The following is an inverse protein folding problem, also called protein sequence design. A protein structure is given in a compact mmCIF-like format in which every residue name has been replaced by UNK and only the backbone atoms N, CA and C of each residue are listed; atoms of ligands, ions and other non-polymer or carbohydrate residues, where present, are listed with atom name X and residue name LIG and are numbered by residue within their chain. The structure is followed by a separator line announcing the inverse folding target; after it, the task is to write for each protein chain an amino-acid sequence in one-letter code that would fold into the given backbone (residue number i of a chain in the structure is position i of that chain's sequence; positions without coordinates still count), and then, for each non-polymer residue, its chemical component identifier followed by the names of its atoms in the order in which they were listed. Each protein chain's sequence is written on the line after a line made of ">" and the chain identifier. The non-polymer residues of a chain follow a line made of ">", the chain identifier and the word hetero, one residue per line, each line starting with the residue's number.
data_IF_551504970911
#
_entry.id   IF_551504970911
#
_cell.length_a   1.000
_cell.length_b   1.000
_cell.length_c   1.000
_cell.angle_alpha   90.00
_cell.angle_beta   90.00
_cell.angle_gamma   90.00
#
_symmetry.space_group_name_H-M   'P 1'
#
loop_
_entity.id
_entity.type
_entity.pdbx_description
1 polymer ?
#
# COMPACT_ATOMS: atom_id res chain seq x y z
N UNK A 1 -8.36 2.35 -4.05
CA UNK A 1 -7.51 4.31 -3.84
C UNK A 1 -8.59 4.31 -2.28
N UNK A 2 -8.07 5.18 -1.91
CA UNK A 2 -8.22 5.68 -0.57
C UNK A 2 -8.51 7.13 -0.54
N UNK A 3 -9.49 7.84 -1.03
CA UNK A 3 -9.58 9.55 -1.41
C UNK A 3 -10.99 9.62 -0.60
N UNK A 4 -10.65 11.62 -0.44
CA UNK A 4 -12.25 11.55 -0.39
C UNK A 4 -12.60 12.34 -1.52
N UNK A 5 -13.23 11.23 -2.36
CA UNK A 5 -13.78 12.39 -3.74
C UNK A 5 -15.15 12.14 -3.84
N UNK A 6 -15.73 13.10 -4.86
CA UNK A 6 -17.23 13.32 -5.43
C UNK A 6 -18.13 13.36 -3.65
N UNK A 7 -19.38 13.61 -3.06
CA UNK A 7 -19.89 13.67 -2.28
C UNK A 7 -20.00 12.63 -1.20
N UNK A 8 -19.83 13.13 0.12
CA UNK A 8 -19.73 12.06 1.18
C UNK A 8 -20.79 11.37 1.61
N UNK A 9 -20.86 10.03 1.93
CA UNK A 9 -21.70 9.57 2.08
C UNK A 9 -22.53 9.54 3.23
N UNK A 10 -22.49 10.29 3.83
CA UNK A 10 -22.91 11.04 5.24
C UNK A 10 -22.42 12.58 5.89
N UNK A 11 -23.17 13.26 5.98
CA UNK A 11 -22.57 14.66 6.98
C UNK A 11 -22.65 14.26 8.28
N UNK A 12 -21.69 14.39 9.09
CA UNK A 12 -21.59 14.09 10.73
C UNK A 12 -21.04 15.25 11.30
N UNK A 13 -20.93 15.40 12.80
CA UNK A 13 -20.48 16.38 13.51
C UNK A 13 -21.45 17.85 13.27
N UNK A 14 -22.73 17.74 13.01
CA UNK A 14 -23.52 18.61 13.26
C UNK A 14 -23.47 19.60 11.59
N UNK A 15 -22.99 18.32 10.55
CA UNK A 15 -23.13 18.99 9.49
C UNK A 15 -21.41 19.59 8.60
N UNK A 16 -20.56 19.61 9.97
CA UNK A 16 -19.50 19.94 10.05
C UNK A 16 -18.32 19.22 9.19
N UNK A 17 -18.99 17.96 9.00
CA UNK A 17 -17.39 16.82 8.64
C UNK A 17 -18.36 15.63 7.59
N UNK A 18 -17.75 15.67 6.26
CA UNK A 18 -17.89 15.01 5.78
C UNK A 18 -17.62 13.18 5.99
N UNK A 19 -18.36 12.44 6.00
CA UNK A 19 -17.74 11.06 6.33
C UNK A 19 -17.56 10.31 4.90
N UNK A 20 -16.61 9.54 4.27
CA UNK A 20 -16.45 8.89 3.23
C UNK A 20 -16.52 7.52 4.17
N UNK A 21 -17.13 6.61 3.81
CA UNK A 21 -17.26 5.53 4.92
C UNK A 21 -16.52 4.21 4.33
N UNK A 22 -15.88 3.29 4.82
CA UNK A 22 -15.42 1.96 4.63
C UNK A 22 -14.84 2.16 2.71
N UNK A 23 -14.31 2.71 2.34
CA UNK A 23 -13.24 2.82 1.34
C UNK A 23 -12.59 1.91 1.26
N UNK A 24 -12.12 1.31 2.17
CA UNK A 24 -10.97 -0.52 1.76
C UNK A 24 -11.59 -0.83 2.96
N UNK A 25 -11.06 -2.28 3.69
CA UNK A 25 -11.54 -3.25 4.26
C UNK A 25 -9.96 -4.02 4.35
N UNK A 26 -9.71 -3.78 6.10
CA UNK A 26 -8.12 -4.52 6.43
C UNK A 26 -8.25 -5.94 5.82
N UNK A 27 -7.74 -6.54 5.54
CA UNK A 27 -7.84 -8.19 5.39
C UNK A 27 -6.60 -8.65 6.59
N UNK A 28 -6.73 -9.00 7.58
CA UNK A 28 -5.83 -9.68 8.39
C UNK A 28 -5.91 -11.22 9.14
N UNK A 29 -4.87 -11.63 8.92
CA UNK A 29 -5.25 -13.05 9.25
C UNK A 29 -4.48 -13.49 10.49
N UNK A 30 -4.23 -14.69 10.84
CA UNK A 30 -3.84 -15.46 11.97
C UNK A 30 -2.79 -16.21 11.02
N UNK A 31 -1.46 -16.52 11.51
CA UNK A 31 -0.45 -17.27 11.41
C UNK A 31 -0.66 -18.78 11.63
N UNK A 32 -0.33 -19.83 11.02
CA UNK A 32 -0.63 -21.15 11.51
C UNK A 32 0.16 -21.29 12.68
N UNK A 33 0.59 -20.43 13.84
CA UNK A 33 0.58 -21.35 15.02
C UNK A 33 -0.25 -20.40 16.22
N UNK A 34 -0.51 -20.54 17.36
CA UNK A 34 -1.28 -20.16 18.05
C UNK A 34 -0.73 -18.71 18.66
N UNK A 35 0.62 -18.37 18.69
CA UNK A 35 1.35 -17.62 19.30
C UNK A 35 1.33 -16.29 18.00
N UNK A 36 1.07 -16.70 16.90
CA UNK A 36 0.98 -16.18 15.37
C UNK A 36 -0.25 -14.79 15.39
N UNK A 37 -1.09 -15.05 16.41
CA UNK A 37 -2.72 -13.80 16.21
C UNK A 37 -2.31 -12.32 15.70
N UNK A 38 -2.55 -12.30 14.79
CA UNK A 38 -3.09 -11.27 14.03
C UNK A 38 -3.74 -9.98 14.56
N UNK A 39 -3.12 -8.29 14.71
CA UNK A 39 -3.84 -7.59 14.72
C UNK A 39 -3.87 -6.28 13.87
N UNK A 40 -4.47 -5.76 13.43
CA UNK A 40 -4.37 -4.30 13.13
C UNK A 40 -3.46 -3.48 13.97
N UNK A 41 -2.43 -2.53 13.14
CA UNK A 41 -1.83 -1.61 14.02
C UNK A 41 -1.38 -0.44 12.56
N UNK A 42 -0.88 0.30 13.45
CA UNK A 42 -0.36 1.92 12.58
C UNK A 42 0.89 1.99 12.54
N UNK A 43 1.56 1.99 11.81
CA UNK A 43 2.95 2.53 11.60
C UNK A 43 3.12 3.63 11.12
N UNK A 44 4.46 4.66 10.88
CA UNK A 44 4.69 5.93 10.33
C UNK A 44 5.59 5.31 9.89
N UNK A 45 5.68 5.63 8.31
CA UNK A 45 6.89 5.21 7.17
C UNK A 45 7.28 6.73 6.65
N UNK A 46 8.61 6.77 7.09
CA UNK A 46 9.14 7.86 6.75
C UNK A 46 10.02 7.35 4.87
N UNK A 47 9.51 7.79 3.98
CA UNK A 47 10.52 7.22 3.29
C UNK A 47 11.35 8.75 2.40
N UNK A 48 12.20 8.29 2.08
CA UNK A 48 12.86 8.96 0.79
C UNK A 48 12.50 9.21 -0.15
N UNK A 49 12.11 10.60 -0.78
CA UNK A 49 11.46 10.37 -1.92
C UNK A 49 12.35 10.18 -3.10
N UNK A 50 11.92 9.36 -4.28
CA UNK A 50 12.39 8.93 -5.68
C UNK A 50 12.11 9.86 -6.68
N UNK A 51 12.76 9.37 -7.60
CA UNK A 51 12.34 9.75 -8.87
C UNK A 51 11.77 9.46 -10.65
N UNK A 52 11.35 9.97 -11.18
CA UNK A 52 11.31 9.12 -12.85
C UNK A 52 12.44 9.23 -13.75
N UNK A 53 12.44 8.92 -14.18
CA UNK A 53 12.56 7.45 -14.44
C UNK A 53 13.02 6.38 -12.97
N UNK A 54 11.85 5.56 -12.75
CA UNK A 54 12.22 4.55 -11.48
C UNK A 54 12.51 3.04 -12.26
N UNK A 55 13.60 2.59 -11.44
CA UNK A 55 14.01 1.30 -11.90
C UNK A 55 13.65 0.39 -10.89
N UNK A 56 12.48 -0.34 -10.88
CA UNK A 56 12.62 -1.60 -10.28
C UNK A 56 13.24 -2.67 -10.41
N UNK A 57 13.24 -3.22 -9.21
CA UNK A 57 14.33 -4.34 -8.86
C UNK A 57 13.64 -5.44 -8.18
N UNK A 58 12.58 -5.20 -7.38
CA UNK A 58 12.03 -6.17 -6.51
C UNK A 58 10.73 -6.11 -6.26
N UNK A 59 9.85 -6.65 -5.98
CA UNK A 59 8.39 -6.64 -5.24
C UNK A 59 8.56 -7.63 -3.96
N UNK A 60 7.29 -7.06 -3.43
CA UNK A 60 7.08 -7.88 -2.15
C UNK A 60 5.77 -8.38 -2.04
N UNK A 61 5.31 -8.91 -1.37
CA UNK A 61 3.75 -9.40 -0.67
C UNK A 61 4.06 -9.57 0.58
N UNK A 62 2.80 -9.77 1.12
CA UNK A 62 2.36 -9.86 2.69
C UNK A 62 1.21 -10.90 2.73
N UNK A 63 1.30 -12.27 2.69
CA UNK A 63 0.78 -13.70 2.86
C UNK A 63 -0.69 -13.50 4.47
N UNK A 64 -0.20 -12.48 4.97
CA UNK A 64 -0.56 -12.66 6.31
C UNK A 64 -1.91 -11.57 6.76
N UNK A 65 -1.62 -10.01 5.43
CA UNK A 65 -2.39 -8.94 5.93
C UNK A 65 -2.28 -8.32 4.26
N UNK A 66 -3.28 -7.15 4.39
CA UNK A 66 -3.55 -6.34 3.21
C UNK A 66 -2.59 -5.20 4.15
N UNK A 67 -2.27 -4.17 2.92
CA UNK A 67 -1.50 -2.79 3.81
C UNK A 67 -1.65 -1.60 2.96
N UNK A 68 -2.32 -0.51 3.93
CA UNK A 68 -3.08 0.70 3.24
C UNK A 68 -1.54 1.49 3.65
N UNK A 69 -1.82 2.21 3.09
CA UNK A 69 -1.06 3.42 2.93
C UNK A 69 -1.70 5.08 2.65
N UNK A 70 -1.89 5.77 3.85
CA UNK A 70 -2.23 7.06 3.55
C UNK A 70 -1.20 8.32 3.59
N UNK A 71 -0.94 8.88 2.71
CA UNK A 71 0.33 9.94 2.71
C UNK A 71 -0.34 10.88 3.84
N UNK A 72 0.78 11.12 4.46
CA UNK A 72 0.25 12.71 5.33
C UNK A 72 0.89 14.14 4.84
N UNK A 73 0.71 14.25 3.96
CA UNK A 73 0.93 15.66 3.08
C UNK A 73 0.05 15.11 1.68
N UNK A 74 0.00 16.41 0.86
CA UNK A 74 -0.08 16.19 -0.66
C UNK A 74 0.85 15.18 -1.64
N UNK A 75 1.73 14.27 -0.98
CA UNK A 75 2.28 13.49 -2.18
C UNK A 75 1.70 12.92 -3.04
N UNK A 76 2.19 12.40 -4.36
CA UNK A 76 2.09 11.46 -5.16
C UNK A 76 3.34 10.47 -5.00
N UNK A 77 2.89 9.08 -5.42
CA UNK A 77 3.66 7.99 -5.15
C UNK A 77 3.55 7.35 -6.28
N UNK A 78 4.34 6.40 -6.49
CA UNK A 78 4.45 5.33 -7.22
C UNK A 78 3.91 4.40 -6.57
N UNK A 79 2.50 3.66 -7.34
CA UNK A 79 2.17 2.13 -7.25
C UNK A 79 2.54 0.82 -8.37
N UNK A 80 3.47 -0.06 -7.72
CA UNK A 80 3.35 -1.43 -8.68
C UNK A 80 3.02 -2.24 -8.30
N UNK A 81 2.28 -2.97 -9.11
CA UNK A 81 1.47 -4.36 -8.83
C UNK A 81 1.94 -5.46 -9.79
N UNK A 82 1.53 -6.66 -9.64
CA UNK A 82 1.96 -7.72 -10.20
C UNK A 82 0.64 -8.97 -9.92
N UNK A 83 0.63 -9.35 -10.90
CA UNK A 83 -0.83 -10.65 -10.68
C UNK A 83 0.37 -11.98 -10.14
N UNK A 84 0.03 -12.59 -9.38
CA UNK A 84 0.92 -13.82 -9.16
C UNK A 84 0.50 -14.94 -10.24
N UNK A 85 1.65 -15.76 -10.75
CA UNK A 85 1.32 -17.23 -11.19
C UNK A 85 2.56 -18.46 -10.73
N UNK A 86 1.52 -19.11 -10.14
CA UNK A 86 2.30 -20.37 -9.27
C UNK A 86 3.72 -19.86 -8.48
N UNK A 87 3.75 -18.49 -7.58
CA UNK A 87 4.30 -17.79 -6.90
C UNK A 87 5.67 -16.96 -7.61
N UNK A 88 5.38 -16.56 -8.85
CA UNK A 88 6.21 -15.65 -9.56
C UNK A 88 5.46 -14.19 -10.00
N UNK A 89 5.52 -12.90 -9.87
CA UNK A 89 5.28 -12.20 -10.37
C UNK A 89 4.94 -11.73 -12.11
N UNK A 90 3.80 -11.57 -12.13
CA UNK A 90 3.78 -11.69 -13.90
C UNK A 90 3.21 -10.23 -14.04
N UNK A 91 2.66 -9.76 -15.11
CA UNK A 91 2.02 -8.97 -15.49
C UNK A 91 1.55 -7.13 -14.42
N UNK A 92 2.61 -6.83 -14.81
CA UNK A 92 3.31 -5.76 -13.97
C UNK A 92 2.40 -4.23 -14.45
N UNK A 93 2.45 -3.69 -13.27
CA UNK A 93 1.29 -2.67 -13.50
C UNK A 93 1.98 -1.43 -12.87
N UNK A 94 1.97 -0.49 -13.52
CA UNK A 94 2.26 0.70 -12.41
C UNK A 94 0.76 1.96 -12.26
N UNK A 95 1.33 2.77 -11.60
CA UNK A 95 0.17 3.74 -11.28
C UNK A 95 0.43 4.98 -10.57
N UNK A 96 0.78 5.93 -11.04
CA UNK A 96 0.69 6.83 -10.21
C UNK A 96 -0.43 7.63 -9.23
N UNK A 97 -0.38 7.32 -7.98
CA UNK A 97 -1.26 8.43 -7.49
C UNK A 97 -1.05 10.24 -7.78
N UNK A 98 -2.78 10.32 -7.23
CA UNK A 98 -3.04 11.66 -7.61
C UNK A 98 -2.46 12.27 -6.00
N UNK A 99 -2.20 13.71 -5.38
CA UNK A 99 -2.22 14.29 -4.55
C UNK A 99 -2.86 14.01 -3.36
N UNK A 100 -2.40 12.93 -2.39
CA UNK A 100 -3.19 12.87 -0.85
C UNK A 100 -3.67 11.80 -1.34
N UNK A 101 -3.72 11.01 -2.17
CA UNK A 101 -4.64 9.83 -2.76
C UNK A 101 -3.83 8.48 -2.01
N UNK A 102 -4.46 7.81 -1.15
CA UNK A 102 -3.79 6.74 -0.90
C UNK A 102 -4.02 5.29 -1.26
N UNK A 103 -3.65 4.32 -1.09
CA UNK A 103 -3.80 3.05 -1.65
C UNK A 103 -4.41 2.16 -0.39
N UNK A 104 -4.73 1.03 -0.60
CA UNK A 104 -4.84 -0.66 0.52
C UNK A 104 -4.37 -1.27 -0.81
N UNK A 105 -3.49 -2.35 -0.40
CA UNK A 105 -2.66 -3.41 -1.05
C UNK A 105 -3.24 -4.82 -0.36
N UNK A 106 -4.27 -5.40 -1.41
CA UNK A 106 -4.54 -6.79 -0.88
C UNK A 106 -3.78 -7.50 -0.37
N UNK A 107 -4.51 -8.59 0.36
CA UNK A 107 -3.52 -9.70 1.14
C UNK A 107 -3.05 -10.33 0.07
N UNK A 108 -1.40 -10.63 -0.02
CA UNK A 108 -0.95 -11.64 -0.56
C UNK A 108 -0.64 -10.88 -2.52
N UNK A 109 -0.76 -9.56 -2.21
CA UNK A 109 -0.67 -9.23 -3.55
C UNK A 109 0.68 -8.81 -4.21
N UNK A 110 1.70 -9.12 -5.03
CA UNK A 110 3.20 -8.53 -5.53
C UNK A 110 2.63 -6.92 -5.36
N UNK A 111 3.50 -5.91 -4.86
CA UNK A 111 3.77 -4.97 -4.83
C UNK A 111 5.16 -4.46 -5.07
N UNK A 112 5.79 -3.08 -5.40
CA UNK A 112 6.97 -3.00 -5.33
C UNK A 112 6.65 -1.80 -4.24
N UNK A 113 8.38 -1.40 -4.20
CA UNK A 113 8.95 -0.71 -2.68
C UNK A 113 7.46 0.64 -3.01
N UNK A 114 8.01 1.63 -1.51
CA UNK A 114 6.96 2.78 -1.16
C UNK A 114 7.66 3.52 -1.90
N UNK A 115 7.39 4.18 -2.70
CA UNK A 115 7.96 5.25 -3.97
C UNK A 115 7.48 6.50 -4.13
N UNK A 116 7.47 7.30 -3.15
CA UNK A 116 7.17 8.88 -3.38
C UNK A 116 7.95 9.78 -3.90
N UNK A 117 7.34 10.69 -4.80
CA UNK A 117 7.69 11.27 -5.72
C UNK A 117 7.62 12.42 -5.10
N UNK A 118 6.90 13.27 -4.22
CA UNK A 118 7.10 14.29 -3.87
C UNK A 118 6.58 14.51 -2.64
N UNK A 119 6.24 15.65 -2.12
CA UNK A 119 5.75 15.60 -0.72
C UNK A 119 6.74 15.53 0.71
N UNK A 120 6.01 14.95 1.61
CA UNK A 120 7.15 14.79 3.01
C UNK A 120 7.83 13.68 2.87
N UNK A 121 6.55 12.63 2.43
CA UNK A 121 7.62 11.24 2.19
C UNK A 121 7.09 10.82 3.38
N UNK A 122 6.02 10.80 3.89
CA UNK A 122 5.97 10.50 5.63
C UNK A 122 4.36 10.03 5.05
N UNK A 123 4.15 8.82 5.63
CA UNK A 123 2.80 7.51 5.50
C UNK A 123 2.29 7.38 6.18
N UNK A 124 1.03 7.34 7.02
CA UNK A 124 0.69 6.20 7.62
C UNK A 124 0.41 5.15 6.98
N UNK A 125 0.54 4.05 7.54
CA UNK A 125 0.81 2.64 7.44
C UNK A 125 -0.36 1.90 8.17
N UNK A 126 -1.39 1.24 7.79
CA UNK A 126 -2.26 0.34 8.56
C UNK A 126 -2.24 -0.90 7.71
N UNK A 127 -1.39 -1.70 8.68
CA UNK A 127 -1.44 -3.50 8.38
C UNK A 127 -1.26 -3.96 9.66
N UNK A 128 -0.69 -5.49 9.50
CA UNK A 128 -0.75 -6.75 10.25
C UNK A 128 0.36 -6.45 11.48
N UNK A 129 0.18 -6.32 12.77
CA UNK A 129 1.15 -6.96 13.68
C UNK A 129 1.11 -8.25 14.14
N UNK A 130 2.11 -8.72 14.51
CA UNK A 130 2.01 -10.13 15.13
C UNK A 130 3.05 -10.84 14.77
N UNK A 131 3.52 -11.85 15.45
CA UNK A 131 4.27 -13.00 14.93
C UNK A 131 4.28 -13.61 13.78
N UNK A 132 5.20 -14.67 12.63
CA UNK A 132 4.58 -15.81 11.72
C UNK A 132 5.46 -14.74 10.37
N UNK A 133 5.64 -15.36 9.48
CA UNK A 133 6.14 -15.24 7.97
C UNK A 133 4.91 -14.41 7.21
N UNK A 134 5.32 -13.09 7.64
CA UNK A 134 4.29 -11.74 6.60
C UNK A 134 5.10 -11.36 5.58
N UNK A 135 6.07 -11.86 4.81
CA UNK A 135 7.12 -11.15 4.06
C UNK A 135 7.71 -12.09 3.16
N UNK A 136 7.31 -12.07 1.41
CA UNK A 136 7.83 -12.95 0.39
C UNK A 136 8.27 -11.53 -0.64
N UNK A 137 9.43 -11.63 -0.90
CA UNK A 137 10.22 -10.88 -1.88
C UNK A 137 10.58 -11.94 -3.06
N UNK A 138 10.59 -11.33 -4.61
CA UNK A 138 10.68 -11.45 -5.76
C UNK A 138 11.89 -10.42 -6.13
N UNK A 139 12.99 -10.71 -6.08
CA UNK A 139 14.19 -9.93 -7.03
C UNK A 139 14.20 -10.33 -8.41
N UNK A 140 13.68 -9.44 -9.39
CA UNK A 140 13.75 -9.59 -11.05
C UNK A 140 15.21 -10.01 -11.68
N UNK A 141 15.15 -10.73 -12.20
CA UNK A 141 16.57 -11.02 -13.24
C UNK A 141 16.87 -9.90 -13.74
N UNK A 142 15.61 -9.35 -14.45
CA UNK A 142 15.60 -7.48 -15.47
C UNK A 142 15.12 -6.95 -14.99
N UNK A 143 16.12 -5.87 -14.26
CA UNK A 143 14.54 -4.89 -13.77
C UNK A 143 13.78 -3.94 -14.95
N UNK A 144 12.94 -4.05 -14.49
CA UNK A 144 11.63 -2.79 -14.99
C UNK A 144 12.10 -1.37 -15.01
N UNK A 145 12.31 -0.68 -16.20
CA UNK A 145 12.16 0.63 -16.22
C UNK A 145 11.25 1.54 -16.12
N UNK A 146 10.36 2.09 -15.23
CA UNK A 146 9.23 3.09 -15.41
C UNK A 146 9.17 4.17 -15.84
N UNK A 147 9.11 4.59 -16.86
CA UNK A 147 9.44 5.69 -17.48
C UNK A 147 8.71 6.89 -16.91
N UNK A 148 9.08 8.51 -17.23
CA UNK A 148 8.38 9.61 -16.60
C UNK A 148 6.84 9.43 -17.25
#
# INVERSE_FOLDING_TARGET
>A
VLEAAGAPDKLINEGMCGRYHNRARLDIIDGQQPSEAGQAGISLFQAKLRALPFRLTMVERHPLGSQAFLPMSESRFLVVVADDRDGVPVNFRAFLTRPGQGVNLGRNVWHGVLCPLDGSGLFAVIDRVGEGVNLEEHWLDQPILIPE
#
